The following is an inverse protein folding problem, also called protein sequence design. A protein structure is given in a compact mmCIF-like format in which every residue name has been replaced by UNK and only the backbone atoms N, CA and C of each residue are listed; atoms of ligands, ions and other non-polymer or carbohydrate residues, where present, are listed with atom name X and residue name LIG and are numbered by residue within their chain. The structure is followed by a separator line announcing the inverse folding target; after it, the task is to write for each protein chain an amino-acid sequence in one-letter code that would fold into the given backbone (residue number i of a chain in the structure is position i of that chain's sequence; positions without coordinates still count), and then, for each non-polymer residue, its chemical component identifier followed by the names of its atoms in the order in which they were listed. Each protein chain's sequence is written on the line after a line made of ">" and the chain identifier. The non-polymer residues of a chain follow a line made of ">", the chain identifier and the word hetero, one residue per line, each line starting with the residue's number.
data_IF_101717957873
#
_entry.id   IF_101717957873
#
_cell.length_a   1.000
_cell.length_b   1.000
_cell.length_c   1.000
_cell.angle_alpha   90.00
_cell.angle_beta   90.00
_cell.angle_gamma   90.00
#
_symmetry.space_group_name_H-M   'P 1'
#
loop_
_entity.id
_entity.type
_entity.pdbx_description
1 polymer ?
#
# COMPACT_ATOMS: atom_id res chain seq x y z
N UNK A 1 -10.14 5.66 -16.14
CA UNK A 1 -8.79 6.56 -15.16
C UNK A 1 -7.89 7.15 -15.87
N UNK A 2 -7.10 8.13 -16.26
CA UNK A 2 -6.35 8.25 -17.49
C UNK A 2 -4.55 8.21 -16.61
N UNK A 3 -3.55 7.92 -16.96
CA UNK A 3 -2.19 7.80 -16.98
C UNK A 3 -1.99 8.74 -15.56
N UNK A 4 -2.09 9.87 -16.05
CA UNK A 4 -2.11 11.20 -14.76
C UNK A 4 -2.67 11.04 -13.56
N UNK A 5 -3.74 10.82 -13.58
CA UNK A 5 -4.89 9.94 -12.51
C UNK A 5 -4.06 9.06 -11.73
N UNK A 6 -3.77 8.11 -12.45
CA UNK A 6 -3.03 6.94 -11.84
C UNK A 6 -1.86 7.17 -11.34
N UNK A 7 -0.79 8.21 -12.43
CA UNK A 7 0.47 8.41 -11.03
C UNK A 7 -0.12 9.17 -10.01
N UNK A 8 -1.18 10.33 -9.92
CA UNK A 8 -1.33 11.15 -8.97
C UNK A 8 -1.85 10.20 -7.64
N UNK A 9 -2.60 8.93 -7.66
CA UNK A 9 -3.36 8.37 -7.34
C UNK A 9 -2.24 7.41 -6.13
N UNK A 10 -1.29 6.51 -7.25
CA UNK A 10 -0.55 6.06 -6.61
C UNK A 10 0.82 6.86 -5.66
N UNK A 11 1.10 8.39 -6.30
CA UNK A 11 2.04 9.35 -5.07
C UNK A 11 0.96 9.91 -4.42
N UNK A 12 -0.42 9.59 -3.85
CA UNK A 12 -0.95 10.39 -3.05
C UNK A 12 -0.78 9.30 -1.63
N UNK A 13 -0.42 7.99 -2.09
CA UNK A 13 0.10 6.95 -1.12
C UNK A 13 -1.14 5.75 -0.92
N UNK A 14 -2.54 6.34 -1.16
CA UNK A 14 -3.38 5.43 -1.02
C UNK A 14 -3.33 4.15 -2.01
N UNK A 15 -2.58 4.58 -3.46
CA UNK A 15 -2.78 4.07 -4.32
C UNK A 15 -1.58 2.96 -4.41
N UNK A 16 -0.14 3.79 -3.62
CA UNK A 16 1.25 2.98 -3.40
C UNK A 16 0.92 1.65 -2.56
N UNK A 17 -0.04 1.89 -1.18
CA UNK A 17 -0.31 1.19 0.14
C UNK A 17 -1.14 -0.50 -0.66
N UNK A 18 -1.98 -0.13 -1.57
CA UNK A 18 -2.65 -1.57 -2.10
C UNK A 18 -1.65 -1.72 -3.57
N UNK A 19 -0.98 -1.25 -3.76
CA UNK A 19 -0.47 -1.99 -4.87
C UNK A 19 0.77 -2.90 -4.12
N UNK A 20 1.35 -2.06 -2.99
CA UNK A 20 2.14 -2.62 -1.94
C UNK A 20 2.02 -4.06 -1.33
N UNK A 21 0.63 -3.97 -1.03
CA UNK A 21 -0.25 -4.87 -0.46
C UNK A 21 -0.26 -6.10 -1.62
N UNK A 22 -0.82 -6.14 -2.94
CA UNK A 22 -0.67 -6.65 -3.82
C UNK A 22 0.02 -7.44 -4.29
N UNK A 23 1.25 -6.42 -4.22
CA UNK A 23 2.82 -7.15 -4.12
C UNK A 23 3.03 -8.20 -3.40
N UNK A 24 2.97 -7.71 -2.14
CA UNK A 24 3.16 -8.98 -0.77
C UNK A 24 1.92 -10.34 -1.19
N UNK A 25 0.85 -9.88 -1.23
CA UNK A 25 0.19 -11.04 -1.58
C UNK A 25 0.39 -12.09 -2.43
N UNK A 26 1.13 -11.63 -3.79
CA UNK A 26 1.33 -12.37 -4.60
C UNK A 26 3.10 -12.86 -4.51
N UNK A 27 3.74 -12.86 -3.58
CA UNK A 27 5.40 -12.86 -3.23
C UNK A 27 5.08 -13.96 -1.96
N UNK A 28 5.61 -14.99 -2.21
CA UNK A 28 5.68 -16.44 -1.20
C UNK A 28 6.86 -15.89 -0.23
N UNK A 29 7.46 -15.54 -0.65
CA UNK A 29 8.32 -14.86 0.63
C UNK A 29 7.77 -13.77 1.45
N UNK A 30 7.32 -12.87 1.04
CA UNK A 30 6.48 -11.59 1.57
C UNK A 30 5.43 -12.31 2.98
N UNK A 31 4.89 -13.32 2.35
CA UNK A 31 3.82 -14.14 2.80
C UNK A 31 4.09 -14.98 4.41
N UNK A 32 5.81 -15.64 3.69
CA UNK A 32 6.48 -16.33 5.02
C UNK A 32 6.64 -15.23 6.15
N UNK A 33 6.82 -14.09 6.18
CA UNK A 33 6.92 -13.32 7.23
C UNK A 33 6.20 -12.85 8.29
N UNK A 34 6.70 -12.81 9.24
CA UNK A 34 5.90 -12.69 10.85
C UNK A 34 5.00 -11.13 10.44
N UNK A 35 4.23 -10.71 11.46
CA UNK A 35 3.13 -10.08 11.07
C UNK A 35 3.88 -8.49 10.90
N UNK A 36 4.85 -8.41 11.68
CA UNK A 36 5.13 -7.53 12.42
C UNK A 36 6.59 -6.94 10.73
N UNK A 37 7.35 -7.88 10.46
CA UNK A 37 8.21 -7.97 9.20
C UNK A 37 7.61 -7.39 8.39
N UNK A 38 6.50 -8.24 7.81
CA UNK A 38 5.42 -7.60 6.43
C UNK A 38 5.25 -6.74 6.68
N UNK A 39 4.54 -6.60 7.68
CA UNK A 39 4.21 -4.48 7.96
C UNK A 39 5.31 -3.44 6.83
N UNK A 40 6.50 -4.06 8.10
CA UNK A 40 7.55 -3.33 7.31
C UNK A 40 8.15 -3.06 6.08
N UNK A 41 8.08 -4.54 5.92
CA UNK A 41 7.84 -4.69 4.11
C UNK A 41 7.16 -4.19 3.44
N UNK A 42 5.94 -4.00 3.60
CA UNK A 42 4.89 -2.98 3.11
C UNK A 42 5.05 -2.00 2.89
N UNK A 43 5.51 -1.37 3.96
CA UNK A 43 6.08 0.21 4.00
C UNK A 43 7.08 0.20 3.32
N UNK A 44 7.90 -0.35 3.10
CA UNK A 44 9.00 -0.17 2.08
C UNK A 44 8.81 0.14 0.41
N UNK A 45 8.20 -1.18 0.23
CA UNK A 45 7.54 -0.67 -0.96
C UNK A 45 6.60 0.09 -1.99
N UNK A 46 5.33 0.32 -0.79
CA UNK A 46 4.88 1.31 -0.58
C UNK A 46 5.46 2.74 -1.18
N UNK A 47 6.88 3.09 -0.33
CA UNK A 47 7.65 3.90 -0.39
C UNK A 47 8.31 4.34 -1.65
N UNK A 48 8.93 2.69 -2.54
CA UNK A 48 9.77 3.05 -3.51
C UNK A 48 8.02 2.85 -4.82
N UNK A 49 7.20 2.22 -4.67
CA UNK A 49 6.05 2.52 -5.71
C UNK A 49 5.53 4.20 -6.08
N UNK A 50 5.27 4.69 -4.14
CA UNK A 50 5.46 6.39 -4.27
C UNK A 50 6.06 7.18 -4.67
N UNK A 51 8.00 6.56 -4.72
CA UNK A 51 8.58 7.31 -6.07
C UNK A 51 8.63 7.01 -7.16
N UNK A 52 8.56 5.72 -7.49
CA UNK A 52 8.72 5.22 -9.03
C UNK A 52 6.95 6.36 -9.29
N UNK A 53 6.10 6.48 -8.88
CA UNK A 53 4.96 7.15 -9.62
C UNK A 53 5.64 8.64 -9.67
N UNK A 54 6.33 9.54 -8.66
CA UNK A 54 6.79 10.49 -8.51
C UNK A 54 7.62 10.35 -9.99
N UNK A 55 8.79 9.97 -9.98
CA UNK A 55 9.59 9.91 -11.05
C UNK A 55 8.89 9.90 -12.43
N UNK A 56 7.95 8.92 -12.45
CA UNK A 56 6.89 8.60 -14.25
C UNK A 56 6.02 10.01 -14.04
N UNK A 57 5.89 10.75 -13.31
CA UNK A 57 5.29 11.54 -13.33
C UNK A 57 5.79 12.99 -13.89
N UNK A 58 6.98 12.91 -13.21
CA UNK A 58 8.05 14.06 -13.54
C UNK A 58 8.74 13.42 -14.97
N UNK A 59 9.13 12.32 -15.18
CA UNK A 59 9.05 11.82 -16.73
C UNK A 59 8.47 12.51 -17.57
N UNK A 60 7.31 12.36 -17.69
CA UNK A 60 6.41 12.55 -18.23
C UNK A 60 5.84 14.12 -18.44
N UNK A 61 6.20 14.60 -17.61
CA UNK A 61 5.76 16.43 -17.67
C UNK A 61 4.16 16.21 -17.35
N UNK A 62 3.86 15.71 -16.08
CA UNK A 62 2.78 15.91 -15.64
C UNK A 62 2.97 16.86 -14.25
N UNK A 63 4.14 16.68 -13.58
CA UNK A 63 4.42 17.34 -12.53
C UNK A 63 5.90 18.33 -13.24
N UNK A 64 6.03 19.62 -12.52
CA UNK A 64 7.15 20.33 -12.13
C UNK A 64 8.22 19.79 -11.81
N UNK A 65 9.42 19.67 -12.88
CA UNK A 65 10.51 19.69 -12.49
C UNK A 65 11.13 20.54 -10.67
N UNK A 66 11.77 19.46 -9.93
CA UNK A 66 12.16 20.24 -8.78
C UNK A 66 13.55 21.30 -9.35
N UNK A 67 13.38 22.51 -9.30
CA UNK A 67 14.70 23.55 -9.89
C UNK A 67 15.91 23.27 -9.02
N UNK A 68 15.53 22.98 -7.14
CA UNK A 68 16.79 22.73 -6.52
C UNK A 68 16.91 22.01 -5.96
N UNK A 69 18.05 21.09 -5.03
CA UNK A 69 18.39 20.17 -4.46
C UNK A 69 17.48 19.93 -3.32
N UNK A 70 17.05 21.15 -2.83
CA UNK A 70 16.24 21.27 -1.28
C UNK A 70 14.78 20.91 -1.61
N UNK A 71 14.28 21.37 -2.95
CA UNK A 71 12.92 20.98 -3.96
C UNK A 71 12.94 19.51 -3.97
N UNK A 72 13.98 18.85 -4.33
CA UNK A 72 14.09 17.49 -4.64
C UNK A 72 13.80 16.46 -3.44
N UNK A 73 14.76 17.43 -2.37
CA UNK A 73 14.69 16.24 -1.30
C UNK A 73 13.32 16.37 -0.22
N UNK A 74 13.00 16.95 -0.59
CA UNK A 74 11.54 17.64 0.40
C UNK A 74 9.74 16.91 -0.69
N UNK A 75 10.05 16.82 -1.99
CA UNK A 75 9.29 16.10 -2.44
C UNK A 75 9.44 14.50 -2.37
N UNK A 76 10.83 14.19 -2.10
CA UNK A 76 10.85 13.18 -2.33
C UNK A 76 10.71 12.53 -0.84
N UNK A 77 10.82 13.48 0.05
CA UNK A 77 10.22 12.94 1.51
C UNK A 77 8.86 13.18 1.53
N UNK A 78 8.29 13.89 0.90
CA UNK A 78 6.89 13.75 0.89
C UNK A 78 5.82 12.74 0.43
N UNK A 79 6.25 12.35 -1.13
CA UNK A 79 5.71 11.43 -1.50
C UNK A 79 6.57 9.65 -0.86
N UNK A 80 7.48 9.44 -0.16
CA UNK A 80 7.82 8.17 0.71
C UNK A 80 6.99 8.63 2.39
N UNK A 81 6.96 9.38 2.82
CA UNK A 81 6.10 9.60 4.21
C UNK A 81 4.61 9.43 3.60
N UNK A 82 3.73 10.20 2.53
CA UNK A 82 2.64 9.85 2.81
C UNK A 82 2.65 8.64 1.77
N UNK A 83 3.07 8.04 0.95
CA UNK A 83 2.99 6.35 0.29
C UNK A 83 3.16 5.35 1.62
N UNK A 84 3.72 5.71 2.94
CA UNK A 84 4.31 5.06 3.96
C UNK A 84 3.20 4.82 4.95
N UNK A 85 2.60 6.39 5.43
CA UNK A 85 1.06 7.01 5.88
C UNK A 85 -0.18 5.98 5.28
N UNK A 86 -0.09 6.31 3.82
CA UNK A 86 -1.38 5.47 2.93
C UNK A 86 -1.16 4.09 3.15
N UNK A 87 -0.08 3.42 3.11
CA UNK A 87 0.14 2.07 3.26
C UNK A 87 0.01 1.89 5.15
N UNK A 88 0.13 2.16 6.01
CA UNK A 88 -0.38 2.09 7.59
C UNK A 88 -1.69 2.49 7.16
N UNK A 89 -2.19 3.09 6.79
CA UNK A 89 -4.14 3.22 6.75
C UNK A 89 -4.63 1.86 5.76
N UNK A 90 -4.52 1.57 4.77
CA UNK A 90 -4.77 0.74 3.95
C UNK A 90 -4.35 -0.81 4.73
N UNK A 91 -3.27 -1.23 5.58
CA UNK A 91 -2.90 -2.31 6.22
C UNK A 91 -3.88 -2.00 7.55
N UNK A 92 -4.44 -1.01 8.56
CA UNK A 92 -4.95 -0.58 9.33
C UNK A 92 -6.35 -1.30 8.74
N UNK A 93 -6.88 -1.08 7.85
CA UNK A 93 -8.32 -1.26 6.95
C UNK A 93 -8.47 -2.86 6.32
N UNK A 94 -7.15 -3.09 6.31
CA UNK A 94 -7.08 -4.63 5.56
C UNK A 94 -7.01 -5.60 7.74
N UNK A 95 -6.63 -5.19 8.20
CA UNK A 95 -5.77 -6.11 9.16
C UNK A 95 -6.99 -5.76 10.20
N UNK A 96 -7.77 -4.93 10.40
CA UNK A 96 -9.33 -5.34 11.08
C UNK A 96 -10.24 -5.73 9.83
N UNK A 97 -10.02 -5.85 8.77
CA UNK A 97 -10.72 -7.13 7.90
C UNK A 97 -10.95 -8.21 7.94
N UNK A 98 -9.27 -8.54 8.16
CA UNK A 98 -8.97 -10.30 8.35
C UNK A 98 -8.83 -10.75 9.67
N UNK A 99 -8.48 -10.18 10.13
CA UNK A 99 -8.52 -10.86 11.54
C UNK A 99 -9.46 -9.84 12.71
N UNK A 100 -9.92 -11.45 14.04
CA UNK A 100 -10.66 -11.03 14.97
C UNK A 100 -9.12 -11.43 16.00
N UNK A 101 -9.61 -10.98 17.59
CA UNK A 101 -8.74 -11.69 18.66
C UNK A 101 -9.89 -12.36 19.37
N UNK A 102 -9.31 -13.68 19.25
CA UNK A 102 -9.75 -14.88 20.99
C UNK A 102 -10.48 -14.17 21.87
N UNK A 103 -10.66 -14.33 22.76
CA UNK A 103 -11.20 -14.56 24.21
C UNK A 103 -9.60 -14.71 25.28
N UNK A 104 -8.75 -15.36 24.27
CA UNK A 104 -7.46 -15.37 25.00
C UNK A 104 -6.71 -14.33 24.41
N UNK A 105 -6.80 -13.46 23.42
CA UNK A 105 -6.16 -12.23 23.31
C UNK A 105 -5.14 -12.64 22.07
N UNK A 106 -5.06 -13.59 21.52
CA UNK A 106 -4.56 -14.34 20.19
C UNK A 106 -5.16 -13.75 18.72
N UNK A 107 -3.99 -13.56 17.77
CA UNK A 107 -5.02 -12.84 16.60
C UNK A 107 -5.32 -14.12 15.64
N UNK A 108 -6.82 -14.56 15.47
CA UNK A 108 -7.18 -15.50 14.44
C UNK A 108 -7.65 -15.11 13.23
N UNK A 109 -7.36 -15.35 12.07
CA UNK A 109 -8.11 -14.97 10.74
C UNK A 109 -9.82 -15.06 11.17
N UNK A 110 -10.09 -14.04 10.29
CA UNK A 110 -11.50 -13.87 10.15
C UNK A 110 -12.21 -15.57 9.30
N UNK A 111 -13.24 -15.72 9.89
CA UNK A 111 -13.44 -17.14 9.28
C UNK A 111 -13.92 -16.33 7.78
N UNK A 112 -13.97 -16.45 6.42
CA UNK A 112 -14.34 -15.92 5.52
C UNK A 112 -15.71 -15.58 5.52
N UNK A 113 -16.94 -14.55 4.98
CA UNK A 113 -17.67 -14.62 5.08
C UNK A 113 -18.62 -15.93 5.24
N UNK A 114 -19.57 -15.85 5.29
CA UNK A 114 -20.58 -17.24 5.49
C UNK A 114 -21.22 -16.87 4.21
N UNK A 115 -20.66 -18.03 2.99
CA UNK A 115 -21.69 -18.53 1.70
C UNK A 115 -22.63 -19.28 2.60
N UNK A 116 -24.05 -18.87 2.57
CA UNK A 116 -24.54 -20.00 2.39
C UNK A 116 -25.07 -20.92 0.97
N UNK A 117 -25.33 -21.85 1.67
CA UNK A 117 -25.94 -23.14 0.51
C UNK A 117 -26.23 -22.61 -0.58
N UNK A 118 -25.29 -22.56 -1.98
CA UNK A 118 -25.91 -22.07 -2.94
C UNK A 118 -27.57 -23.20 -3.45
N UNK A 119 -28.69 -22.92 -3.38
CA UNK A 119 -29.84 -23.62 -3.71
C UNK A 119 -30.31 -23.39 -4.86
N UNK A 120 -29.75 -24.39 -6.13
CA UNK A 120 -30.58 -24.00 -7.70
C UNK A 120 -32.03 -24.45 -7.36
N UNK A 121 -32.51 -23.30 -7.61
CA UNK A 121 -34.53 -23.58 -7.78
C UNK A 121 -34.57 -23.99 -9.08
#
# INVERSE_FOLDING_TARGET
>A
MTLEQALIWVASGGGAGIIAFLIIERWAWGLSLDPKPRQLLAWVISGLCGLVALGGGLALGYQAMPATGEAWASIIWLAISTAIGGAKLAHTFAVLGKFTRDPYGSRIEKPPPYRPPYHPH
#
